data_IF_475923248089
#
_entry.id   IF_475923248089
#
_cell.length_a   1.000
_cell.length_b   1.000
_cell.length_c   1.000
_cell.angle_alpha   90.00
_cell.angle_beta   90.00
_cell.angle_gamma   90.00
#
_symmetry.space_group_name_H-M   'P 1'
#
loop_
_entity.id
_entity.type
_entity.pdbx_description
1 polymer ?
#
# COMPACT_ATOMS: atom_id res chain seq x y z
N UNK A 1 51.62 84.29 -50.64
CA UNK A 1 50.53 84.45 -50.60
C UNK A 1 50.55 82.90 -50.69
N UNK A 2 50.02 82.83 -48.70
CA UNK A 2 49.80 81.53 -48.40
C UNK A 2 48.33 81.29 -48.31
N UNK A 3 47.80 79.75 -48.63
CA UNK A 3 46.69 79.57 -48.30
C UNK A 3 46.70 78.11 -47.50
N UNK A 4 45.92 78.63 -46.07
CA UNK A 4 46.20 77.07 -44.82
C UNK A 4 45.28 77.01 -45.13
N UNK A 5 45.38 75.31 -45.27
CA UNK A 5 44.26 74.21 -45.03
C UNK A 5 44.61 73.56 -44.17
N UNK A 6 43.43 74.07 -42.84
CA UNK A 6 43.35 72.94 -41.73
C UNK A 6 42.41 71.91 -42.43
N UNK A 7 43.58 70.75 -41.81
CA UNK A 7 42.57 69.56 -41.62
C UNK A 7 41.94 69.11 -40.23
N UNK A 8 40.32 68.55 -40.27
CA UNK A 8 39.66 68.27 -39.72
C UNK A 8 39.94 66.83 -39.68
N UNK A 9 40.48 66.21 -38.54
CA UNK A 9 40.72 64.44 -38.19
C UNK A 9 39.10 64.47 -37.46
N UNK A 10 38.07 64.02 -37.75
CA UNK A 10 36.53 63.31 -37.07
C UNK A 10 37.20 62.08 -36.50
N UNK A 11 37.43 62.23 -35.31
CA UNK A 11 37.16 60.82 -34.51
C UNK A 11 35.85 59.88 -34.25
N UNK A 12 35.87 58.92 -34.99
CA UNK A 12 34.89 57.90 -35.21
C UNK A 12 34.56 56.93 -34.21
N UNK A 13 34.18 57.60 -32.84
CA UNK A 13 34.49 56.77 -31.63
C UNK A 13 33.62 55.24 -31.91
N UNK A 14 34.15 53.61 -32.11
CA UNK A 14 33.41 53.16 -32.21
C UNK A 14 33.18 52.54 -31.09
N UNK A 15 31.41 52.13 -31.02
CA UNK A 15 30.94 51.94 -29.60
C UNK A 15 30.85 50.43 -29.73
N UNK A 16 31.50 49.38 -28.99
CA UNK A 16 31.38 47.78 -29.13
C UNK A 16 30.58 47.73 -28.19
N UNK A 17 28.89 47.23 -28.48
CA UNK A 17 28.40 47.27 -27.55
C UNK A 17 28.27 45.79 -27.41
N UNK A 18 28.85 45.28 -26.46
CA UNK A 18 29.32 43.21 -25.55
C UNK A 18 27.78 43.10 -25.05
N UNK A 19 26.75 42.83 -26.04
CA UNK A 19 25.57 42.19 -25.72
C UNK A 19 26.22 40.81 -25.14
N UNK A 20 25.86 40.79 -23.72
CA UNK A 20 25.98 39.75 -22.94
C UNK A 20 25.03 38.62 -22.52
N UNK A 21 24.60 37.54 -23.63
CA UNK A 21 23.81 36.65 -23.33
C UNK A 21 23.96 35.86 -22.11
N UNK A 22 23.21 35.90 -20.93
CA UNK A 22 22.88 35.74 -19.94
C UNK A 22 21.81 34.24 -20.26
N UNK A 23 22.57 33.20 -20.28
CA UNK A 23 21.82 32.36 -20.77
C UNK A 23 21.39 31.53 -19.38
N UNK A 24 20.20 31.82 -19.43
CA UNK A 24 19.38 31.37 -18.06
C UNK A 24 19.10 29.77 -18.64
N UNK A 25 20.20 29.28 -17.68
CA UNK A 25 20.11 27.41 -17.51
C UNK A 25 18.77 27.41 -17.05
N UNK A 26 17.50 26.74 -17.37
CA UNK A 26 16.58 26.36 -16.59
C UNK A 26 16.74 24.46 -16.07
N UNK A 27 17.34 24.99 -15.01
CA UNK A 27 17.55 23.65 -14.42
C UNK A 27 15.83 23.14 -14.44
N UNK A 28 15.65 22.03 -15.08
CA UNK A 28 14.47 21.48 -14.76
C UNK A 28 15.04 20.74 -13.29
N UNK A 29 13.62 21.39 -12.15
CA UNK A 29 13.95 20.70 -11.18
C UNK A 29 13.18 19.01 -11.35
N UNK A 30 14.22 17.97 -11.29
CA UNK A 30 13.50 17.09 -11.35
C UNK A 30 12.85 16.73 -10.64
N UNK A 31 11.52 16.07 -10.01
CA UNK A 31 10.70 15.61 -8.59
C UNK A 31 11.83 15.08 -8.02
N UNK A 32 11.80 15.55 -6.55
CA UNK A 32 12.10 14.99 -5.46
C UNK A 32 11.89 13.51 -5.74
N UNK A 33 12.67 12.58 -5.12
CA UNK A 33 12.49 11.16 -4.52
C UNK A 33 11.05 10.90 -3.99
N UNK A 34 10.92 11.88 -2.92
CA UNK A 34 9.86 11.64 -2.12
C UNK A 34 8.65 12.27 -3.01
N UNK A 35 8.59 12.87 -3.77
CA UNK A 35 7.55 13.65 -4.61
C UNK A 35 7.08 12.52 -5.61
N UNK A 36 8.30 11.73 -6.16
CA UNK A 36 7.94 10.75 -6.82
C UNK A 36 7.34 9.57 -6.60
N UNK A 37 8.00 9.32 -5.12
CA UNK A 37 7.59 7.87 -4.32
C UNK A 37 6.14 8.63 -4.31
N UNK A 38 5.36 9.76 -3.55
CA UNK A 38 4.17 9.81 -3.13
C UNK A 38 3.46 9.53 -4.52
N UNK A 39 3.99 10.02 -5.77
CA UNK A 39 2.85 10.27 -6.86
C UNK A 39 2.71 8.52 -7.18
N UNK A 40 3.83 7.56 -7.51
CA UNK A 40 3.61 6.29 -7.82
C UNK A 40 2.71 5.58 -6.62
N UNK A 41 2.74 6.00 -5.55
CA UNK A 41 1.94 5.37 -4.46
C UNK A 41 0.41 5.48 -4.54
N UNK A 42 0.44 7.32 -4.39
CA UNK A 42 -0.72 7.45 -5.37
C UNK A 42 -1.64 7.35 -6.70
N UNK A 43 -0.66 6.67 -7.03
CA UNK A 43 -1.36 6.09 -8.89
C UNK A 43 -1.65 4.75 -8.47
N UNK A 44 -0.88 4.14 -7.56
CA UNK A 44 -1.02 2.64 -7.25
C UNK A 44 -2.32 2.28 -6.57
N UNK A 45 -3.14 3.44 -5.63
CA UNK A 45 -4.23 3.77 -4.68
C UNK A 45 -5.12 4.27 -5.34
N UNK A 46 -5.06 4.77 -6.60
CA UNK A 46 -6.14 5.43 -7.64
C UNK A 46 -6.54 4.05 -8.65
N UNK A 47 -5.72 3.00 -8.98
CA UNK A 47 -5.81 1.89 -9.33
C UNK A 47 -6.71 0.62 -8.89
N UNK A 48 -6.46 0.95 -7.64
CA UNK A 48 -7.29 -0.11 -6.72
C UNK A 48 -8.83 0.67 -6.56
N UNK A 49 -8.99 1.82 -6.38
CA UNK A 49 -10.75 2.19 -6.05
C UNK A 49 -11.14 2.64 -7.28
N UNK A 50 -12.96 2.26 -6.81
CA UNK A 50 -13.97 2.22 -7.93
C UNK A 50 -14.97 0.84 -7.96
N UNK A 51 -14.29 -0.11 -6.92
CA UNK A 51 -15.14 -1.37 -6.79
C UNK A 51 -16.33 -1.44 -6.23
N UNK A 52 -16.36 -0.62 -5.28
CA UNK A 52 -17.61 -0.08 -4.15
C UNK A 52 -17.50 -1.41 -3.52
N UNK A 53 -17.95 -2.81 -3.27
CA UNK A 53 -18.14 -3.10 -2.34
C UNK A 53 -17.03 -4.41 -2.86
N UNK A 54 -17.25 -5.97 -2.33
CA UNK A 54 -16.47 -6.93 -2.84
C UNK A 54 -16.85 -8.29 -1.24
N UNK A 55 -17.39 -9.39 -2.17
CA UNK A 55 -16.95 -10.69 -1.51
C UNK A 55 -15.97 -11.59 -2.12
N UNK A 56 -15.34 -12.36 -1.47
CA UNK A 56 -14.57 -13.21 -1.83
C UNK A 56 -14.22 -14.12 -1.05
N UNK A 57 -14.17 -15.46 -1.79
CA UNK A 57 -13.65 -16.49 -0.65
C UNK A 57 -11.71 -16.70 -0.71
N UNK A 58 -11.74 -17.16 0.83
CA UNK A 58 -10.34 -16.96 1.08
C UNK A 58 -9.75 -18.59 1.61
N UNK A 59 -8.58 -19.21 1.00
CA UNK A 59 -8.09 -20.20 1.49
C UNK A 59 -6.50 -19.55 2.22
N UNK A 60 -6.46 -19.55 3.56
CA UNK A 60 -5.49 -19.59 4.02
C UNK A 60 -4.85 -20.83 4.58
N UNK A 61 -3.48 -20.64 4.09
CA UNK A 61 -2.44 -22.18 4.26
C UNK A 61 -1.25 -21.51 5.06
N UNK A 62 -1.08 -22.03 6.50
CA UNK A 62 -0.13 -21.46 7.57
C UNK A 62 0.95 -23.02 7.29
N UNK A 63 2.50 -22.70 7.01
CA UNK A 63 3.20 -23.30 7.26
C UNK A 63 4.48 -23.05 8.92
N UNK A 64 4.18 -23.82 9.26
CA UNK A 64 5.68 -23.79 10.30
C UNK A 64 7.23 -23.92 9.87
N UNK A 65 7.78 -23.63 10.64
CA UNK A 65 9.36 -24.03 10.24
C UNK A 65 9.87 -25.36 9.90
N UNK A 66 8.70 -26.22 9.67
CA UNK A 66 9.26 -27.87 9.66
C UNK A 66 8.70 -27.89 8.27
N UNK A 67 7.65 -27.28 7.92
CA UNK A 67 7.16 -27.43 6.82
C UNK A 67 5.32 -28.08 7.23
N UNK A 68 5.03 -28.33 8.19
CA UNK A 68 3.94 -28.74 8.37
C UNK A 68 2.68 -27.78 7.95
N UNK A 69 1.66 -28.04 7.54
CA UNK A 69 0.56 -27.33 7.34
C UNK A 69 -0.54 -27.08 8.05
N UNK A 70 -1.32 -25.92 8.05
CA UNK A 70 -2.84 -26.01 8.29
C UNK A 70 -3.49 -25.22 7.52
N UNK A 71 -4.70 -25.53 7.33
CA UNK A 71 -5.93 -25.01 5.90
C UNK A 71 -6.69 -23.76 6.88
N UNK A 72 -7.18 -22.82 6.36
CA UNK A 72 -8.90 -21.92 7.14
C UNK A 72 -9.26 -22.01 5.79
N UNK A 73 -10.75 -22.24 5.85
CA UNK A 73 -11.10 -21.20 4.81
C UNK A 73 -12.09 -19.87 5.60
N UNK A 74 -12.02 -18.84 4.80
CA UNK A 74 -12.32 -17.77 4.83
C UNK A 74 -13.43 -17.01 4.50
N UNK A 75 -14.42 -16.30 4.67
CA UNK A 75 -15.12 -15.55 3.67
C UNK A 75 -14.32 -14.07 3.82
N UNK A 76 -14.18 -13.20 3.03
CA UNK A 76 -13.57 -12.02 3.42
C UNK A 76 -14.51 -10.63 2.31
N UNK A 77 -14.54 -9.67 3.03
CA UNK A 77 -16.10 -8.26 2.56
C UNK A 77 -15.32 -7.51 2.66
N UNK A 78 -15.35 -6.87 1.76
CA UNK A 78 -14.88 -5.26 1.76
C UNK A 78 -16.04 -4.18 0.86
N UNK A 79 -16.51 -3.02 1.46
CA UNK A 79 -16.58 -1.59 1.41
C UNK A 79 -15.84 -0.84 1.39
N UNK A 80 -15.62 -0.30 -0.07
CA UNK A 80 -15.02 0.98 0.02
C UNK A 80 -16.21 2.46 -0.16
N UNK A 81 -15.44 3.46 1.00
CA UNK A 81 -15.19 4.75 1.24
C UNK A 81 -14.91 5.26 0.55
N UNK A 82 -15.62 5.86 -0.47
CA UNK A 82 -14.77 7.39 -0.83
C UNK A 82 -15.49 8.75 0.02
N UNK A 83 -14.34 8.69 1.14
CA UNK A 83 -14.67 9.97 2.20
C UNK A 83 -13.13 10.03 2.77
N UNK A 84 -13.04 11.60 3.37
CA UNK A 84 -11.48 12.08 3.40
C UNK A 84 -10.92 11.87 4.94
N UNK A 85 -12.17 11.09 5.88
CA UNK A 85 -11.64 11.09 7.08
C UNK A 85 -11.78 9.69 7.61
N UNK A 86 -12.91 8.79 6.79
CA UNK A 86 -12.95 7.40 6.70
C UNK A 86 -12.28 6.38 6.07
N UNK A 87 -11.67 5.68 6.09
CA UNK A 87 -11.51 4.62 4.70
C UNK A 87 -12.05 3.65 4.88
N UNK A 88 -12.08 2.37 3.73
CA UNK A 88 -12.71 1.06 4.02
C UNK A 88 -13.12 0.55 4.93
N UNK A 89 -14.04 -0.18 4.67
CA UNK A 89 -14.47 -1.45 5.93
C UNK A 89 -14.13 -2.89 5.54
N UNK A 90 -13.61 -3.88 6.36
CA UNK A 90 -13.85 -4.96 6.30
C UNK A 90 -14.27 -5.97 6.88
N UNK A 91 -14.17 -7.02 6.76
CA UNK A 91 -15.10 -8.41 7.46
C UNK A 91 -14.34 -9.68 6.90
N UNK A 92 -13.68 -10.17 8.16
CA UNK A 92 -12.80 -11.01 7.52
C UNK A 92 -13.60 -12.24 8.71
N UNK A 93 -14.30 -13.45 7.99
CA UNK A 93 -15.03 -14.42 8.61
C UNK A 93 -14.45 -15.96 8.29
N UNK A 94 -14.23 -16.66 9.69
CA UNK A 94 -13.57 -17.66 9.72
C UNK A 94 -14.35 -18.88 9.24
N UNK A 95 -14.31 -19.98 8.22
CA UNK A 95 -15.26 -20.67 8.05
C UNK A 95 -15.14 -21.81 8.22
N UNK A 96 -13.60 -22.66 8.69
CA UNK A 96 -12.84 -23.58 8.96
C UNK A 96 -11.83 -23.09 9.32
N UNK A 97 -10.93 -24.25 10.04
CA UNK A 97 -11.64 -25.58 10.97
C UNK A 97 -12.57 -25.18 11.74
N UNK A 98 -13.29 -25.93 12.71
CA UNK A 98 -14.46 -25.95 13.73
C UNK A 98 -13.86 -25.13 14.73
N UNK A 99 -12.86 -25.40 15.62
CA UNK A 99 -12.07 -24.89 16.67
C UNK A 99 -12.20 -23.29 16.65
N UNK A 100 -12.22 -22.30 15.14
CA UNK A 100 -11.95 -21.24 15.16
C UNK A 100 -13.08 -20.99 14.15
N UNK A 101 -14.35 -21.62 13.77
CA UNK A 101 -15.57 -21.71 12.88
C UNK A 101 -16.08 -20.27 13.61
N UNK A 102 -16.61 -19.01 12.74
CA UNK A 102 -17.41 -17.99 13.03
C UNK A 102 -16.35 -17.30 13.78
N UNK A 103 -14.67 -16.88 14.19
CA UNK A 103 -14.53 -16.08 14.56
C UNK A 103 -14.00 -15.02 13.51
N UNK A 104 -14.44 -13.91 13.92
CA UNK A 104 -14.60 -12.30 12.99
C UNK A 104 -13.53 -11.14 13.25
N UNK A 105 -12.90 -10.90 12.33
CA UNK A 105 -12.17 -9.53 12.20
C UNK A 105 -12.65 -8.39 11.26
N UNK A 106 -13.54 -7.38 12.42
CA UNK A 106 -13.97 -6.38 11.70
C UNK A 106 -13.31 -5.32 11.82
N UNK A 107 -12.53 -4.55 10.68
CA UNK A 107 -11.74 -3.17 10.90
C UNK A 107 -12.70 -2.26 9.88
N UNK A 108 -12.80 -0.96 10.44
CA UNK A 108 -12.71 0.30 9.98
C UNK A 108 -11.81 1.17 9.45
N UNK A 109 -11.21 1.39 8.69
CA UNK A 109 -9.87 2.20 8.65
C UNK A 109 -10.40 3.52 8.96
N UNK A 110 -9.17 4.53 8.72
CA UNK A 110 -9.66 5.74 9.42
C UNK A 110 -8.24 6.54 8.42
N UNK A 111 -8.50 7.75 8.33
CA UNK A 111 -7.60 8.52 6.77
C UNK A 111 -6.02 8.85 8.12
N UNK A 112 -6.49 9.20 9.35
CA UNK A 112 -5.32 10.07 10.03
C UNK A 112 -5.48 9.70 11.09
N UNK A 113 -6.30 8.91 11.69
CA UNK A 113 -6.46 7.94 13.10
C UNK A 113 -6.27 6.94 12.75
N UNK A 114 -5.78 6.01 14.30
CA UNK A 114 -5.75 4.58 14.45
C UNK A 114 -7.34 3.75 14.00
N UNK A 115 -6.65 3.10 13.12
CA UNK A 115 -7.92 2.20 12.38
C UNK A 115 -8.76 1.80 13.91
N UNK A 116 -10.00 1.12 13.48
CA UNK A 116 -10.60 0.70 14.39
C UNK A 116 -10.72 -0.85 14.22
N UNK A 117 -10.59 -1.79 15.41
CA UNK A 117 -10.19 -3.15 14.77
C UNK A 117 -10.98 -3.77 15.78
N UNK A 118 -11.92 -4.99 15.52
CA UNK A 118 -13.07 -5.44 16.55
C UNK A 118 -12.54 -7.35 16.23
N UNK A 119 -12.35 -8.19 16.89
CA UNK A 119 -12.46 -9.38 16.98
C UNK A 119 -12.77 -9.98 17.40
N UNK A 120 -14.05 -11.06 16.93
CA UNK A 120 -15.15 -11.37 17.72
C UNK A 120 -14.55 -13.17 17.60
N UNK A 121 -14.36 -13.53 19.02
CA UNK A 121 -14.19 -15.02 19.56
C UNK A 121 -15.27 -15.73 19.95
N UNK A 122 -15.84 -16.72 19.15
CA UNK A 122 -17.57 -17.52 19.54
C UNK A 122 -16.78 -18.28 20.60
N UNK A 123 -15.41 -19.12 20.80
CA UNK A 123 -15.12 -19.88 22.05
C UNK A 123 -15.46 -19.05 23.76
N UNK A 124 -15.37 -17.64 23.63
CA UNK A 124 -15.42 -16.57 24.66
C UNK A 124 -16.78 -15.79 24.54
N UNK A 125 -17.47 -16.17 23.32
CA UNK A 125 -18.91 -15.21 23.35
C UNK A 125 -18.37 -13.81 23.25
N UNK A 126 -17.35 -13.26 22.94
CA UNK A 126 -16.86 -11.84 22.93
C UNK A 126 -16.00 -11.27 21.93
N UNK A 127 -16.95 -10.31 22.20
CA UNK A 127 -16.25 -8.86 20.93
C UNK A 127 -14.83 -8.18 22.15
N UNK A 128 -13.63 -8.55 20.92
CA UNK A 128 -12.45 -7.83 21.66
C UNK A 128 -11.78 -6.45 20.67
N UNK A 129 -11.78 -5.54 21.16
CA UNK A 129 -10.54 -4.07 20.29
C UNK A 129 -9.30 -4.70 20.42
N UNK A 130 -9.07 -4.57 19.16
CA UNK A 130 -7.76 -4.51 19.15
C UNK A 130 -7.06 -3.19 19.10
N UNK A 131 -6.01 -3.47 20.76
CA UNK A 131 -5.58 -1.89 20.48
C UNK A 131 -4.77 -1.09 19.81
N UNK A 132 -4.11 -0.36 19.87
CA UNK A 132 -3.05 0.09 19.07
C UNK A 132 -2.18 -0.84 19.14
N UNK A 133 -1.40 -1.05 20.26
CA UNK A 133 -0.37 -1.54 20.76
C UNK A 133 -0.03 -3.33 20.39
N UNK A 134 -1.45 -3.62 19.79
CA UNK A 134 -1.52 -5.30 19.78
C UNK A 134 -1.94 -5.26 18.29
N UNK A 135 -1.72 -3.48 17.26
CA UNK A 135 -1.86 -4.14 15.55
C UNK A 135 -0.75 -5.23 14.79
N UNK A 136 0.35 -5.31 15.44
CA UNK A 136 1.54 -5.27 15.09
C UNK A 136 1.59 -7.11 15.22
N UNK A 137 0.45 -7.52 16.53
CA UNK A 137 0.36 -9.36 16.76
C UNK A 137 0.33 -9.99 15.45
N UNK A 138 0.67 -11.26 15.63
CA UNK A 138 -0.24 -12.02 14.49
C UNK A 138 -1.46 -12.37 14.80
N UNK A 139 -2.01 -12.24 13.02
CA UNK A 139 -3.33 -12.42 13.02
C UNK A 139 -3.98 -13.84 13.00
N UNK A 140 -4.47 -14.06 14.03
CA UNK A 140 -4.88 -16.09 14.42
C UNK A 140 -3.63 -16.56 14.18
N UNK A 141 -2.71 -16.42 14.46
CA UNK A 141 -1.11 -17.13 13.89
C UNK A 141 -0.87 -17.74 13.27
N UNK A 142 -1.43 -16.37 11.99
CA UNK A 142 -0.66 -16.31 10.41
C UNK A 142 1.14 -15.61 10.98
N UNK A 143 1.40 -15.33 9.62
CA UNK A 143 2.23 -14.22 9.56
C UNK A 143 2.05 -12.92 9.19
N UNK A 144 0.89 -12.70 9.25
CA UNK A 144 -0.05 -11.31 8.38
C UNK A 144 0.13 -11.12 10.22
N UNK A 145 0.06 -9.38 10.41
CA UNK A 145 -0.41 -8.93 11.58
C UNK A 145 -1.97 -8.13 11.15
N UNK A 146 -1.96 -8.01 12.47
CA UNK A 146 -3.89 -7.14 12.12
C UNK A 146 -3.46 -6.17 11.61
N UNK A 147 -2.45 -5.12 11.73
CA UNK A 147 -2.50 -3.87 11.17
C UNK A 147 -2.73 -4.35 9.23
N UNK A 148 -1.89 -5.15 8.50
CA UNK A 148 -2.04 -6.15 7.50
C UNK A 148 -3.22 -5.94 6.82
N UNK A 149 -4.23 -6.68 8.24
CA UNK A 149 -5.76 -6.78 7.09
C UNK A 149 -6.60 -4.96 7.32
N UNK A 150 -5.93 -4.30 7.54
CA UNK A 150 -6.62 -2.59 7.21
C UNK A 150 -6.60 -2.34 6.01
N UNK A 151 -7.42 -1.09 5.27
CA UNK A 151 -7.03 -0.80 3.97
C UNK A 151 -5.35 0.04 4.35
N UNK A 152 -4.84 0.63 3.16
CA UNK A 152 -3.56 0.99 3.43
C UNK A 152 -4.07 2.72 2.50
N UNK A 153 -4.33 3.43 3.69
CA UNK A 153 -4.26 4.63 3.41
C UNK A 153 -3.53 5.47 2.66
N UNK A 154 -3.29 6.50 1.85
CA UNK A 154 -2.08 6.58 1.63
C UNK A 154 -1.67 7.81 2.18
N UNK A 155 -2.28 8.77 3.12
CA UNK A 155 -2.10 9.28 4.02
C UNK A 155 -1.16 9.21 5.43
N UNK A 156 -1.33 7.75 5.40
CA UNK A 156 -0.54 7.04 6.62
C UNK A 156 0.79 7.06 6.28
N UNK A 157 0.88 7.33 5.45
CA UNK A 157 2.76 6.93 4.71
C UNK A 157 3.50 8.03 4.48
N UNK A 158 4.77 8.32 4.71
CA UNK A 158 5.75 8.87 4.03
C UNK A 158 6.58 8.22 3.02
N UNK A 159 6.76 8.57 1.71
CA UNK A 159 6.89 7.41 0.93
C UNK A 159 8.23 7.96 0.11
N UNK A 160 9.18 7.36 -0.59
CA UNK A 160 10.23 7.41 -1.23
C UNK A 160 10.70 6.93 -2.28
N UNK A 161 10.97 7.12 -3.83
CA UNK A 161 11.07 6.57 -4.69
C UNK A 161 13.16 6.22 -4.68
N UNK A 162 13.07 5.51 -4.64
CA UNK A 162 14.40 4.24 -4.34
C UNK A 162 14.79 4.09 -5.93
N UNK A 163 14.44 3.52 -6.64
CA UNK A 163 14.54 2.99 -7.72
C UNK A 163 13.54 2.58 -9.04
N UNK A 164 13.81 2.40 -10.39
CA UNK A 164 13.18 1.00 -11.20
C UNK A 164 13.94 -0.35 -11.20
N UNK A 165 13.14 -1.48 -10.86
CA UNK A 165 14.02 -2.80 -11.31
C UNK A 165 13.23 -3.68 -12.05
N UNK A 166 13.49 -4.88 -12.79
CA UNK A 166 12.99 -5.98 -13.18
C UNK A 166 12.23 -6.60 -12.28
N UNK A 167 11.21 -6.79 -11.89
CA UNK A 167 10.22 -7.79 -10.79
C UNK A 167 9.69 -9.07 -11.97
N UNK A 168 10.60 -10.27 -12.41
CA UNK A 168 10.13 -11.15 -13.06
C UNK A 168 10.21 -10.46 -14.69
N UNK A 169 9.02 -10.75 -15.83
CA UNK A 169 9.12 -9.88 -17.19
C UNK A 169 8.38 -8.85 -16.73
N UNK A 170 8.35 -8.03 -15.95
CA UNK A 170 7.84 -6.66 -15.72
C UNK A 170 8.88 -5.57 -15.42
N UNK A 171 8.70 -4.23 -15.34
CA UNK A 171 9.47 -3.27 -14.72
C UNK A 171 8.84 -2.87 -13.54
N UNK A 172 9.61 -2.74 -12.38
CA UNK A 172 8.54 -1.98 -10.93
C UNK A 172 9.23 -1.11 -10.80
N UNK A 173 8.52 0.02 -10.28
CA UNK A 173 8.49 1.34 -9.41
C UNK A 173 9.21 0.21 -7.81
N UNK A 174 10.44 0.84 -7.55
CA UNK A 174 10.74 0.46 -5.85
C UNK A 174 10.70 1.64 -5.06
N UNK A 175 9.83 1.49 -3.82
CA UNK A 175 9.39 2.48 -3.01
C UNK A 175 9.57 2.32 -1.75
N UNK A 176 10.77 3.08 -0.97
CA UNK A 176 10.51 2.70 0.36
C UNK A 176 8.87 3.51 1.30
N UNK A 177 8.26 3.25 2.39
CA UNK A 177 7.55 3.99 2.90
C UNK A 177 7.41 3.74 4.41
N UNK A 178 7.44 4.30 4.76
CA UNK A 178 7.45 4.48 6.50
C UNK A 178 6.25 5.06 7.21
N UNK A 179 5.69 4.02 7.82
CA UNK A 179 4.45 4.05 8.60
C UNK A 179 4.40 5.74 9.37
N UNK A 180 3.43 6.46 8.96
CA UNK A 180 3.12 7.84 10.20
C UNK A 180 2.40 7.81 11.36
N UNK A 181 1.52 6.71 11.42
CA UNK A 181 1.04 6.18 12.88
C UNK A 181 1.95 5.61 13.78
N UNK A 182 1.41 6.02 15.58
CA UNK A 182 2.49 4.98 16.24
C UNK A 182 1.92 3.84 16.21
N UNK A 183 2.89 2.94 16.66
CA UNK A 183 2.53 1.91 17.19
C UNK A 183 2.76 0.82 16.10
N UNK A 184 3.21 0.95 15.23
CA UNK A 184 3.56 0.34 13.96
C UNK A 184 4.33 -0.42 14.58
N UNK A 185 4.14 -2.68 13.86
CA UNK A 185 5.28 -3.29 14.23
C UNK A 185 6.24 -3.41 13.15
N UNK A 186 6.30 -1.82 12.26
CA UNK A 186 7.40 -2.17 11.40
C UNK A 186 8.11 -0.74 11.03
N UNK A 187 9.26 -0.54 11.41
CA UNK A 187 10.19 0.89 11.30
C UNK A 187 10.36 1.22 9.35
N UNK A 188 9.71 0.19 8.51
CA UNK A 188 9.68 0.57 7.05
C UNK A 188 9.09 -0.42 6.56
N UNK A 189 8.88 -0.35 5.07
CA UNK A 189 8.29 -0.72 3.84
C UNK A 189 9.18 -0.35 2.65
N UNK A 190 8.99 -1.95 1.87
CA UNK A 190 9.54 -1.52 0.42
C UNK A 190 8.93 -2.44 -0.39
N UNK A 191 8.02 -1.87 -0.66
CA UNK A 191 7.62 -2.02 -1.98
C UNK A 191 7.56 -2.19 -3.25
N UNK A 192 7.55 -2.90 -4.18
CA UNK A 192 7.48 -3.07 -5.69
C UNK A 192 6.34 -2.83 -6.34
N UNK A 193 6.10 -1.89 -7.38
CA UNK A 193 4.70 -1.79 -8.03
C UNK A 193 5.25 -1.51 -8.93
N UNK A 194 4.17 -2.35 -10.37
CA UNK A 194 4.60 -2.65 -11.41
C UNK A 194 3.87 -1.64 -12.29
N UNK A 195 4.81 -1.20 -13.42
CA UNK A 195 4.40 -0.15 -14.43
C UNK A 195 3.21 -0.01 -14.87
N UNK A 196 2.84 -1.39 -15.49
CA UNK A 196 1.66 -1.74 -16.16
C UNK A 196 0.01 -1.60 -16.02
N UNK A 197 0.01 -2.25 -14.39
CA UNK A 197 -1.01 -2.33 -13.53
C UNK A 197 -1.21 -1.71 -12.80
N UNK A 198 0.05 -1.08 -11.91
CA UNK A 198 0.02 -0.16 -10.65
C UNK A 198 -0.22 -1.04 -9.44
N UNK A 199 -0.06 -2.29 -9.42
CA UNK A 199 -0.61 -2.79 -8.38
C UNK A 199 1.04 -4.07 -7.62
N UNK A 200 0.65 -3.81 -6.02
CA UNK A 200 1.74 -4.71 -5.80
C UNK A 200 2.58 -5.64 -6.32
N UNK A 201 3.91 -6.26 -6.62
CA UNK A 201 4.28 -7.38 -6.92
C UNK A 201 5.12 -7.98 -5.82
N UNK A 202 5.55 -7.30 -5.06
CA UNK A 202 6.64 -7.67 -3.34
C UNK A 202 6.55 -6.36 -2.35
N UNK A 203 6.61 -7.07 -1.25
CA UNK A 203 6.73 -6.11 -0.20
C UNK A 203 7.71 -6.71 0.66
N UNK A 204 8.47 -5.71 1.47
CA UNK A 204 9.34 -6.63 2.44
C UNK A 204 9.12 -5.48 3.27
N UNK A 205 8.91 -5.93 4.62
CA UNK A 205 9.02 -5.39 5.94
C UNK A 205 10.15 -5.78 6.89
N UNK A 206 10.32 -4.32 7.32
CA UNK A 206 11.31 -4.30 8.43
C UNK A 206 10.84 -3.72 9.58
N UNK A 207 11.31 -4.65 10.51
CA UNK A 207 11.05 -4.82 11.79
C UNK A 207 11.20 -3.60 13.02
N UNK A 208 10.80 -3.09 13.90
CA UNK A 208 11.55 -2.21 14.98
C UNK A 208 13.09 -1.47 14.99
N UNK A 209 13.65 -2.88 14.69
CA UNK A 209 15.07 -2.81 14.83
C UNK A 209 15.67 -2.38 13.06
N UNK A 210 14.67 -2.62 11.72
CA UNK A 210 15.19 -1.79 11.12
C UNK A 210 15.88 -3.19 10.00
N UNK A 211 15.47 -4.60 11.02
CA UNK A 211 15.97 -5.79 9.93
C UNK A 211 14.58 -6.45 9.05
N UNK A 212 15.39 -7.02 7.92
CA UNK A 212 14.27 -7.71 7.54
C UNK A 212 13.38 -8.76 8.10
N UNK A 213 12.03 -8.33 8.18
CA UNK A 213 11.31 -9.28 9.51
C UNK A 213 10.52 -10.29 8.33
N UNK A 214 9.68 -10.30 7.16
CA UNK A 214 9.01 -10.97 6.34
C UNK A 214 9.04 -10.39 4.70
N UNK A 215 8.85 -11.31 4.00
CA UNK A 215 8.26 -10.92 2.96
C UNK A 215 7.09 -11.25 2.39
N UNK A 216 6.28 -10.91 1.33
CA UNK A 216 5.13 -10.28 0.79
C UNK A 216 5.46 -10.78 -0.52
N UNK A 217 5.01 -11.58 -1.43
CA UNK A 217 5.18 -12.13 -2.74
C UNK A 217 3.55 -11.88 -3.55
N UNK A 218 2.75 -11.10 -4.43
CA UNK A 218 1.41 -10.87 -5.05
C UNK A 218 1.98 -11.20 -6.56
N UNK A 219 0.66 -12.05 -6.45
CA UNK A 219 0.86 -12.97 -7.99
C UNK A 219 -0.73 -13.22 -8.51
N UNK A 220 -0.74 -14.05 -9.60
CA UNK A 220 -1.83 -14.43 -10.12
C UNK A 220 -2.85 -12.76 -10.21
N UNK A 221 -2.69 -12.17 -11.13
CA UNK A 221 -3.68 -10.80 -11.09
C UNK A 221 -4.40 -11.05 -12.14
N UNK A 222 -5.51 -10.55 -12.18
CA UNK A 222 -6.76 -11.08 -12.94
C UNK A 222 -7.62 -9.66 -12.77
N UNK A 223 -8.04 -9.07 -14.10
CA UNK A 223 -8.81 -7.88 -14.14
C UNK A 223 -10.12 -8.33 -13.89
N UNK A 224 -10.91 -7.19 -13.21
CA UNK A 224 -12.51 -6.97 -13.13
C UNK A 224 -12.58 -5.53 -13.23
N UNK A 225 -14.04 -5.21 -13.36
CA UNK A 225 -14.58 -3.76 -13.44
C UNK A 225 -14.03 -3.44 -14.55
N UNK A 226 -13.27 -3.50 -15.55
CA UNK A 226 -12.71 -2.46 -16.88
C UNK A 226 -11.56 -1.98 -15.86
N UNK A 227 -10.70 -2.42 -15.19
CA UNK A 227 -9.48 -1.99 -14.55
C UNK A 227 -8.91 -2.01 -13.65
N UNK A 228 -10.06 -2.89 -13.08
CA UNK A 228 -9.34 -3.20 -11.42
C UNK A 228 -9.24 -4.51 -11.33
N UNK A 229 -7.71 -5.10 -11.21
CA UNK A 229 -6.94 -5.92 -10.90
C UNK A 229 -6.93 -6.54 -9.33
N UNK A 230 -7.39 -7.31 -9.20
CA UNK A 230 -7.02 -8.45 -7.62
C UNK A 230 -5.88 -9.28 -7.84
N UNK A 231 -5.01 -9.47 -7.35
CA UNK A 231 -3.66 -10.53 -7.14
C UNK A 231 -4.75 -11.73 -6.54
N UNK A 232 -4.99 -12.97 -7.22
CA UNK A 232 -5.35 -14.27 -6.71
C UNK A 232 -4.50 -14.84 -5.33
N UNK A 233 -3.75 -14.33 -5.35
CA UNK A 233 -1.87 -14.83 -4.18
C UNK A 233 -1.25 -14.06 -3.74
N UNK A 234 -1.17 -14.47 -2.46
CA UNK A 234 -0.25 -13.44 -1.75
C UNK A 234 0.68 -14.81 -0.88
N UNK A 235 1.82 -15.00 -1.01
CA UNK A 235 2.47 -15.35 -0.12
C UNK A 235 3.81 -15.06 0.80
N UNK A 236 3.47 -14.81 2.34
CA UNK A 236 4.06 -14.55 3.10
C UNK A 236 5.19 -14.97 3.83
N UNK A 237 6.16 -14.73 3.88
CA UNK A 237 7.83 -15.95 4.64
C UNK A 237 7.92 -14.85 5.33
N UNK A 238 7.82 -15.61 6.33
CA UNK A 238 8.92 -14.76 7.31
C UNK A 238 10.30 -15.26 7.73
N UNK A 239 11.42 -14.49 7.70
CA UNK A 239 12.41 -14.72 7.21
C UNK A 239 13.50 -14.78 8.59
N UNK A 240 12.69 -14.35 9.55
CA UNK A 240 13.47 -14.85 10.67
C UNK A 240 13.01 -15.76 11.62
N UNK A 241 11.54 -16.81 11.20
CA UNK A 241 11.11 -17.46 11.82
C UNK A 241 11.13 -18.33 11.20
N UNK A 242 10.93 -18.49 9.84
CA UNK A 242 10.85 -19.50 8.67
C UNK A 242 9.42 -20.14 8.43
N UNK A 243 9.03 -19.14 9.68
CA UNK A 243 7.15 -19.27 8.88
C UNK A 243 6.72 -19.19 7.59
N UNK A 244 5.63 -19.31 7.20
CA UNK A 244 5.24 -18.84 6.07
C UNK A 244 3.17 -18.82 5.61
N UNK A 245 2.94 -17.97 5.38
CA UNK A 245 1.27 -18.00 5.15
C UNK A 245 1.07 -17.56 3.63
N UNK A 246 0.49 -18.77 3.13
CA UNK A 246 -0.19 -17.89 1.98
C UNK A 246 -1.80 -17.78 2.24
N UNK A 247 -2.13 -16.38 1.08
CA UNK A 247 -3.89 -16.42 0.95
C UNK A 247 -3.93 -16.53 -0.50
N UNK A 248 -4.93 -17.34 -0.57
CA UNK A 248 -5.22 -17.97 -2.37
C UNK A 248 -7.14 -17.42 -1.82
N UNK A 249 -7.19 -15.83 -2.83
CA UNK A 249 -8.43 -15.76 -3.30
C UNK A 249 -9.20 -16.52 -4.31
N UNK A 250 -10.60 -16.95 -4.40
CA UNK A 250 -11.56 -17.24 -5.17
C UNK A 250 -12.85 -16.87 -5.50
N UNK A 251 -13.54 -16.83 -6.50
CA UNK A 251 -14.65 -16.31 -6.35
C UNK A 251 -14.90 -14.89 -6.39
N UNK A 252 -14.49 -13.80 -6.71
CA UNK A 252 -14.64 -12.27 -6.53
C UNK A 252 -16.01 -12.17 -6.97
N UNK A 253 -16.33 -11.13 -6.16
CA UNK A 253 -17.73 -10.84 -6.72
C UNK A 253 -17.94 -9.20 -6.44
N UNK A 254 -17.94 -8.23 -6.95
CA UNK A 254 -18.25 -7.17 -6.64
C UNK A 254 -19.49 -6.85 -6.87
N UNK A 255 -19.85 -5.30 -6.83
CA UNK A 255 -21.23 -4.55 -6.46
C UNK A 255 -22.10 -5.28 -6.09
N UNK A 256 -22.30 -6.53 -4.63
CA UNK A 256 -23.15 -6.90 -4.17
C UNK A 256 -24.01 -6.28 -3.60
N UNK A 257 -24.28 -5.08 -3.36
CA UNK A 257 -25.02 -4.09 -2.46
C UNK A 257 -25.05 -4.30 -1.13
N UNK A 258 -23.33 -4.68 -0.56
CA UNK A 258 -22.99 -4.17 0.44
C UNK A 258 -23.16 -3.02 1.08
N UNK A 259 -23.83 -2.61 2.49
CA UNK A 259 -23.91 -1.56 2.70
C UNK A 259 -23.33 -1.31 4.48
N UNK A 260 -23.31 -0.38 5.16
CA UNK A 260 -22.44 -0.23 6.26
C UNK A 260 -22.92 -1.14 7.09
N UNK A 261 -24.65 -1.29 7.09
CA UNK A 261 -24.97 -2.53 7.77
C UNK A 261 -24.37 -3.90 7.96
N UNK A 262 -24.03 -4.44 7.30
CA UNK A 262 -22.98 -5.71 7.10
C UNK A 262 -21.77 -5.44 7.68
N UNK A 263 -21.24 -4.15 8.30
CA UNK A 263 -20.19 -3.68 8.91
C UNK A 263 -20.39 -3.34 9.99
N UNK A 264 -21.81 -3.92 11.02
CA UNK A 264 -21.55 -2.73 12.16
C UNK A 264 -20.85 -3.81 13.18
N UNK A 265 -20.02 -3.45 14.45
CA UNK A 265 -19.53 -3.69 15.39
C UNK A 265 -20.39 -4.77 16.63
N UNK A 266 -22.20 -4.50 16.20
CA UNK A 266 -23.05 -4.77 17.61
C UNK A 266 -23.82 -6.44 16.14
N UNK A 267 -23.13 -6.48 15.07
CA UNK A 267 -23.57 -7.94 14.68
C UNK A 267 -22.75 -9.17 14.73
N UNK A 268 -21.29 -8.54 14.85
CA UNK A 268 -20.00 -9.55 15.13
C UNK A 268 -20.45 -10.72 15.81
N UNK A 269 -21.18 -10.75 16.88
CA UNK A 269 -21.79 -11.55 17.43
C UNK A 269 -22.76 -12.50 17.18
N UNK A 270 -23.11 -12.03 16.06
CA UNK A 270 -24.65 -13.15 15.78
C UNK A 270 -24.16 -13.01 14.10
N UNK A 271 -22.52 -13.22 13.38
CA UNK A 271 -22.23 -13.60 12.32
C UNK A 271 -22.26 -15.24 12.32
N UNK A 272 -22.48 -15.80 10.81
CA UNK A 272 -23.02 -17.17 11.09
C UNK A 272 -22.15 -17.99 9.75
#
# INVERSE_FOLDING_TARGET
MSINVTENHSKTFLIITLIFLLSLSVTGFGKSPEDKGYEIAARSDRSDNGYGDSKVEMTMILRNAAGDETTRSISFTTLERENEEVGDKSLVLFNTPQDIKGTALLSHAQILKPDNQWLYLPALKRVKRISSSNKSGPFVGSEFAFEDFTATELKKFSYKFLREEPCGELTCDVLERIPLYEKSGYSKQVSWIDQSIFQLRKLEFYDRRGQLLKVLEASDYREYLDGIWRSHRFAMKNVQTKKQTDLVWEDYQFKTGLTDNAFEKGKLSRIR
#
